data_IF_639563624540
#
_entry.id   IF_639563624540
#
_cell.length_a   1.000
_cell.length_b   1.000
_cell.length_c   1.000
_cell.angle_alpha   90.00
_cell.angle_beta   90.00
_cell.angle_gamma   90.00
#
_symmetry.space_group_name_H-M   'P 1'
#
loop_
_entity.id
_entity.type
_entity.pdbx_description
1 polymer ?
#
# COMPACT_ATOMS: atom_id res chain seq x y z
N UNK A 1 18.34 35.45 33.40
CA UNK A 1 18.08 36.32 35.22
C UNK A 1 19.19 36.16 35.82
N UNK A 2 20.10 37.55 35.74
CA UNK A 2 20.87 37.70 36.60
C UNK A 2 20.78 39.06 36.21
N UNK A 3 20.64 39.63 38.07
CA UNK A 3 20.15 41.21 37.75
C UNK A 3 22.00 41.75 37.96
N UNK A 4 22.39 42.44 37.47
CA UNK A 4 24.09 42.97 37.99
C UNK A 4 23.10 44.53 38.85
N UNK A 5 22.79 44.80 39.83
CA UNK A 5 22.61 46.09 40.24
C UNK A 5 24.46 46.79 40.00
N UNK A 6 24.44 47.74 39.51
CA UNK A 6 25.14 49.08 39.37
C UNK A 6 24.88 49.84 40.06
N UNK A 7 25.60 50.18 41.49
CA UNK A 7 25.26 51.59 42.21
C UNK A 7 25.55 52.78 41.86
N UNK A 8 24.89 53.54 42.13
CA UNK A 8 24.71 55.01 41.39
C UNK A 8 26.37 56.00 41.19
N UNK A 9 26.90 55.25 41.49
CA UNK A 9 28.57 56.01 42.08
C UNK A 9 29.77 55.81 41.08
N UNK A 10 29.68 55.12 40.07
CA UNK A 10 30.54 54.86 39.01
C UNK A 10 30.56 55.20 37.90
N UNK A 11 29.85 56.47 37.70
CA UNK A 11 29.14 57.26 36.27
C UNK A 11 29.78 58.44 35.95
N UNK A 12 30.96 58.86 36.84
CA UNK A 12 31.90 59.71 35.86
C UNK A 12 33.04 59.44 35.26
N UNK A 13 33.66 58.15 35.18
CA UNK A 13 34.61 57.39 34.15
C UNK A 13 33.92 56.80 32.93
N UNK A 14 32.86 56.03 33.23
CA UNK A 14 32.25 56.05 31.81
C UNK A 14 32.50 56.80 30.39
N UNK A 15 31.14 57.98 31.00
CA UNK A 15 31.19 58.66 30.01
C UNK A 15 32.27 59.85 29.63
N UNK A 16 33.35 60.27 30.56
CA UNK A 16 34.59 60.84 29.83
C UNK A 16 35.22 59.60 28.73
N UNK A 17 35.32 58.44 29.02
CA UNK A 17 36.45 57.53 27.98
C UNK A 17 35.46 56.84 26.29
N UNK A 18 33.45 57.44 26.66
CA UNK A 18 33.00 57.59 25.58
C UNK A 18 32.89 58.81 24.30
N UNK A 19 33.82 59.43 25.31
CA UNK A 19 34.09 60.89 24.39
C UNK A 19 35.82 60.41 23.63
N UNK A 20 36.15 59.53 24.17
CA UNK A 20 38.20 59.37 23.35
C UNK A 20 37.78 58.69 22.08
N UNK A 21 38.45 59.10 21.34
CA UNK A 21 38.11 57.95 19.88
C UNK A 21 39.14 56.96 20.00
N UNK A 22 40.29 56.65 21.17
CA UNK A 22 40.08 54.77 21.08
C UNK A 22 39.26 54.27 22.15
N UNK A 23 37.82 54.74 22.63
CA UNK A 23 37.18 53.95 23.29
C UNK A 23 36.21 53.19 22.34
N UNK A 24 35.97 54.34 20.75
CA UNK A 24 34.97 53.32 19.63
C UNK A 24 35.96 52.62 19.00
N UNK A 25 37.20 52.93 18.68
CA UNK A 25 37.77 51.74 18.13
C UNK A 25 38.17 50.68 19.13
N UNK A 26 38.40 51.19 20.11
CA UNK A 26 38.52 49.42 21.09
C UNK A 26 36.80 48.57 20.80
N UNK A 27 35.59 49.87 21.29
CA UNK A 27 34.55 48.90 20.48
C UNK A 27 34.49 48.13 19.21
N UNK A 28 34.82 49.16 18.37
CA UNK A 28 34.84 48.22 16.82
C UNK A 28 35.74 47.06 16.94
N UNK A 29 36.64 47.27 17.31
CA UNK A 29 37.61 46.35 17.39
C UNK A 29 37.09 45.16 18.37
N UNK A 30 36.08 45.42 19.11
CA UNK A 30 35.62 43.72 20.10
C UNK A 30 34.44 43.11 19.09
N UNK A 31 33.64 44.30 18.19
CA UNK A 31 32.74 44.22 17.17
C UNK A 31 32.93 43.29 16.50
N UNK A 32 34.07 43.63 15.88
CA UNK A 32 35.19 43.20 14.65
C UNK A 32 35.34 41.79 15.11
N UNK A 33 35.86 41.44 16.16
CA UNK A 33 36.42 39.80 16.79
C UNK A 33 35.09 39.19 17.27
N UNK A 34 33.91 40.08 17.54
CA UNK A 34 32.54 39.22 17.83
C UNK A 34 32.26 39.04 16.41
N UNK A 35 31.91 39.56 15.49
CA UNK A 35 31.71 39.41 14.34
C UNK A 35 32.69 38.25 13.17
N UNK A 36 34.07 38.42 13.80
CA UNK A 36 34.91 37.19 13.16
C UNK A 36 34.89 36.34 13.98
N UNK A 37 34.53 35.95 15.41
CA UNK A 37 34.56 34.80 15.58
C UNK A 37 32.77 34.23 15.04
N UNK A 38 32.21 34.78 15.21
CA UNK A 38 30.92 34.32 14.88
C UNK A 38 31.06 34.12 13.31
N UNK A 39 31.62 34.60 12.30
CA UNK A 39 31.72 33.80 10.74
C UNK A 39 32.81 32.62 11.10
N UNK A 40 34.14 32.96 11.83
CA UNK A 40 35.41 31.46 12.22
C UNK A 40 34.39 30.60 12.59
N UNK A 41 33.59 30.52 13.79
CA UNK A 41 32.15 29.48 14.26
C UNK A 41 30.98 29.27 13.30
N UNK A 42 30.88 29.70 12.63
CA UNK A 42 29.82 29.37 11.42
C UNK A 42 30.78 28.08 11.03
N UNK A 43 30.56 27.15 11.30
CA UNK A 43 30.95 25.44 11.19
C UNK A 43 30.28 25.43 9.15
N UNK A 44 31.85 25.63 8.44
CA UNK A 44 32.09 25.18 7.27
C UNK A 44 32.21 23.71 6.89
N UNK A 45 30.91 23.15 7.29
CA UNK A 45 30.20 21.78 7.49
C UNK A 45 30.64 21.60 6.00
N UNK A 46 31.09 20.48 5.22
CA UNK A 46 31.37 20.40 3.79
C UNK A 46 29.94 20.25 3.99
N UNK A 47 29.42 20.32 2.14
CA UNK A 47 27.81 21.31 1.38
C UNK A 47 27.41 19.16 1.46
N UNK A 48 26.74 18.61 1.99
CA UNK A 48 26.22 17.15 2.05
C UNK A 48 25.89 16.80 0.11
N UNK A 49 26.33 16.02 -0.23
CA UNK A 49 26.38 15.52 -1.69
C UNK A 49 26.14 14.23 -1.82
N UNK A 50 25.21 14.04 -2.86
CA UNK A 50 25.00 12.75 -3.57
C UNK A 50 26.01 12.11 -4.06
N UNK A 51 26.21 11.26 -4.59
CA UNK A 51 26.70 10.17 -5.90
C UNK A 51 27.11 10.78 -7.05
N UNK A 52 25.78 12.09 -7.56
CA UNK A 52 25.46 12.45 -8.84
C UNK A 52 26.22 13.77 -8.55
N UNK A 53 26.79 14.43 -7.12
CA UNK A 53 27.13 15.88 -7.02
C UNK A 53 26.40 16.46 -7.00
N UNK A 54 24.98 16.56 -6.61
CA UNK A 54 23.74 17.12 -6.81
C UNK A 54 23.61 17.74 -4.83
N UNK A 55 23.30 18.69 -4.61
CA UNK A 55 23.27 18.86 -2.91
C UNK A 55 22.17 18.10 -2.46
N UNK A 56 22.25 17.51 -1.46
CA UNK A 56 21.58 16.97 -0.75
C UNK A 56 21.36 17.34 1.13
N UNK A 57 21.21 18.44 1.77
CA UNK A 57 21.45 18.83 2.53
C UNK A 57 20.66 17.97 3.88
N UNK A 58 19.37 17.10 3.35
CA UNK A 58 18.44 16.65 4.44
C UNK A 58 19.76 15.57 5.37
N UNK A 59 20.70 14.66 4.49
CA UNK A 59 21.68 13.80 5.40
C UNK A 59 22.55 14.86 5.88
N UNK A 60 22.61 16.03 6.47
CA UNK A 60 23.21 16.73 7.34
C UNK A 60 22.76 16.03 8.67
N UNK A 61 21.57 16.36 8.75
CA UNK A 61 20.40 15.90 10.39
C UNK A 61 20.16 14.47 9.94
N UNK A 62 19.54 14.22 9.09
CA UNK A 62 19.59 12.57 8.86
C UNK A 62 19.63 11.78 9.20
N UNK A 63 20.24 11.08 9.64
CA UNK A 63 21.72 9.94 9.90
C UNK A 63 20.75 8.67 9.47
N UNK A 64 19.63 8.89 9.35
CA UNK A 64 18.70 6.97 9.05
C UNK A 64 19.64 5.94 8.41
N UNK A 65 19.47 5.01 8.76
CA UNK A 65 19.74 3.42 8.01
C UNK A 65 18.97 3.26 6.76
N UNK A 66 19.30 3.66 5.80
CA UNK A 66 18.26 3.01 4.45
C UNK A 66 18.87 1.41 4.67
N UNK A 67 18.03 0.20 4.37
CA UNK A 67 18.16 -1.27 4.22
C UNK A 67 18.81 -1.31 2.98
N UNK A 68 18.58 -0.60 1.94
CA UNK A 68 18.98 -0.62 0.32
C UNK A 68 19.79 -0.25 -0.40
N UNK A 69 20.45 -0.68 -1.21
CA UNK A 69 21.65 -0.18 -1.98
C UNK A 69 21.09 0.68 -3.23
N UNK A 70 19.60 0.19 -4.00
CA UNK A 70 19.53 0.71 -4.97
C UNK A 70 18.93 2.00 -4.97
N UNK A 71 17.71 2.62 -3.44
CA UNK A 71 17.45 3.65 -3.03
C UNK A 71 18.21 4.68 -1.50
N UNK A 72 19.58 3.98 -1.73
CA UNK A 72 20.36 4.29 -0.62
C UNK A 72 20.68 6.33 -0.49
N UNK A 73 20.54 6.91 0.37
CA UNK A 73 20.42 8.08 1.06
C UNK A 73 21.65 8.89 -0.40
N UNK A 74 22.44 8.37 -0.49
CA UNK A 74 23.48 8.93 -0.78
C UNK A 74 23.47 9.16 -2.35
N UNK A 75 22.58 8.07 -3.12
CA UNK A 75 22.78 7.30 -4.24
C UNK A 75 21.45 8.60 -4.97
N UNK A 76 20.29 8.18 -4.24
CA UNK A 76 19.11 9.25 -4.90
C UNK A 76 18.48 10.15 -4.21
N UNK A 77 19.16 10.52 -2.74
CA UNK A 77 18.41 11.61 -1.75
C UNK A 77 17.24 11.30 -1.12
N UNK A 78 17.19 12.11 -0.13
CA UNK A 78 16.23 12.34 1.06
C UNK A 78 15.34 12.99 -0.22
N UNK A 79 15.13 14.15 -0.87
CA UNK A 79 14.49 14.76 -1.35
C UNK A 79 13.79 14.17 -2.68
N UNK A 80 14.46 13.57 -3.41
CA UNK A 80 13.79 12.83 -4.55
C UNK A 80 12.65 11.97 -4.28
N UNK A 81 12.51 11.51 -3.48
CA UNK A 81 11.32 10.71 -2.62
C UNK A 81 10.70 11.60 -1.39
N UNK A 82 11.10 12.18 -0.76
CA UNK A 82 10.50 13.11 0.53
C UNK A 82 10.11 14.17 0.27
N UNK A 83 10.10 14.33 -1.12
CA UNK A 83 10.00 15.86 -1.39
C UNK A 83 11.05 16.94 -0.48
N UNK A 84 10.72 18.44 -0.58
CA UNK A 84 11.09 19.48 0.71
C UNK A 84 12.50 20.22 -0.02
N UNK A 85 13.32 20.81 0.34
CA UNK A 85 13.69 21.75 0.23
C UNK A 85 15.49 21.52 0.45
N UNK A 86 16.40 20.53 -0.48
CA UNK A 86 17.75 20.04 0.15
C UNK A 86 18.81 21.02 0.07
N UNK A 87 18.58 22.14 -0.29
CA UNK A 87 19.61 23.22 -0.52
C UNK A 87 19.70 24.39 0.56
N UNK A 88 18.84 23.78 1.62
CA UNK A 88 19.19 24.73 3.60
C UNK A 88 18.90 24.09 4.33
N UNK A 89 19.70 24.44 5.29
CA UNK A 89 19.10 23.92 6.55
C UNK A 89 18.52 24.35 7.79
N UNK A 90 17.62 25.52 7.17
CA UNK A 90 17.06 25.98 8.27
C UNK A 90 15.53 25.42 7.81
N UNK A 91 14.78 25.05 9.17
CA UNK A 91 14.13 23.85 9.71
C UNK A 91 12.68 24.11 8.73
N UNK A 92 12.39 25.54 8.76
CA UNK A 92 10.89 25.94 8.26
C UNK A 92 11.12 25.46 6.59
N UNK A 93 11.84 25.94 6.15
CA UNK A 93 11.98 26.07 4.43
C UNK A 93 12.14 24.54 4.04
N UNK A 94 13.38 23.82 4.75
CA UNK A 94 14.03 22.52 4.19
C UNK A 94 12.71 21.44 4.46
N UNK A 95 11.91 21.79 5.38
CA UNK A 95 10.65 20.55 5.79
C UNK A 95 9.34 21.36 4.56
N UNK A 96 9.32 22.32 3.83
CA UNK A 96 8.31 23.00 3.19
C UNK A 96 7.70 21.93 2.17
N UNK A 97 6.91 21.37 2.01
CA UNK A 97 6.04 20.44 1.33
C UNK A 97 6.35 18.82 1.84
N UNK A 98 7.07 18.55 2.52
CA UNK A 98 7.94 17.42 2.51
C UNK A 98 6.56 16.31 2.64
N UNK A 99 6.68 15.46 1.74
CA UNK A 99 5.66 14.04 1.85
C UNK A 99 6.48 12.76 2.44
N UNK A 100 5.56 12.70 3.68
CA UNK A 100 5.99 11.29 4.45
C UNK A 100 5.55 10.02 4.04
N UNK A 101 4.98 9.74 2.56
CA UNK A 101 4.88 8.56 1.80
C UNK A 101 4.85 8.37 0.44
N UNK A 102 6.28 8.72 0.44
CA UNK A 102 6.54 8.73 -1.59
C UNK A 102 5.70 8.23 -2.18
N UNK A 103 5.27 6.98 -1.67
CA UNK A 103 4.51 6.08 -2.66
C UNK A 103 3.38 6.18 -3.25
N UNK A 104 2.36 7.46 -2.03
CA UNK A 104 1.58 7.57 -2.23
C UNK A 104 0.97 8.13 -3.76
N UNK A 105 -0.08 8.25 -4.35
CA UNK A 105 -0.90 8.02 -5.32
C UNK A 105 -1.24 9.03 -5.71
N UNK A 106 -1.34 10.26 -4.93
CA UNK A 106 -1.50 11.64 -5.12
C UNK A 106 -0.70 12.50 -5.26
N UNK A 107 0.73 11.52 -5.13
CA UNK A 107 2.13 12.16 -5.04
C UNK A 107 3.32 11.83 -6.18
N UNK A 108 2.88 10.62 -6.32
CA UNK A 108 3.84 9.55 -6.96
C UNK A 108 4.21 9.80 -8.36
N UNK A 109 3.73 10.86 -9.22
CA UNK A 109 3.87 11.60 -10.22
C UNK A 109 5.55 12.57 -9.81
N UNK A 110 5.43 13.04 -8.76
CA UNK A 110 6.87 13.81 -7.99
C UNK A 110 7.77 13.68 -7.31
N UNK A 111 7.68 11.92 -7.52
CA UNK A 111 8.52 11.15 -6.54
C UNK A 111 8.89 10.24 -7.70
N UNK A 112 8.24 8.69 -7.11
CA UNK A 112 8.53 7.53 -7.77
C UNK A 112 8.35 7.52 -9.47
N UNK A 113 7.67 8.41 -10.03
CA UNK A 113 7.56 8.95 -11.68
C UNK A 113 8.26 9.80 -12.11
N UNK A 114 9.29 9.96 -11.28
CA UNK A 114 10.12 11.01 -12.15
C UNK A 114 11.13 10.37 -13.00
N UNK A 115 11.57 11.28 -14.30
CA UNK A 115 12.14 11.13 -15.08
C UNK A 115 13.25 10.35 -14.50
N UNK A 116 14.16 9.13 -15.10
CA UNK A 116 14.90 7.98 -14.41
C UNK A 116 14.26 7.04 -13.58
N UNK A 117 12.94 7.17 -13.33
CA UNK A 117 12.90 6.02 -12.03
C UNK A 117 11.55 5.46 -12.67
N UNK A 118 10.22 5.38 -12.38
CA UNK A 118 9.36 4.43 -12.43
C UNK A 118 8.28 4.93 -13.43
N UNK A 119 8.61 5.95 -13.91
CA UNK A 119 7.44 7.10 -14.67
C UNK A 119 6.16 6.14 -15.42
N UNK A 120 6.51 4.87 -16.10
CA UNK A 120 5.58 4.05 -16.61
C UNK A 120 4.80 3.30 -16.22
N UNK A 121 5.03 3.08 -14.51
CA UNK A 121 4.17 2.22 -13.51
C UNK A 121 3.01 3.33 -13.15
N UNK A 122 3.53 4.39 -13.03
CA UNK A 122 2.10 5.72 -12.49
C UNK A 122 0.79 5.34 -13.29
N UNK A 123 0.88 5.30 -14.51
CA UNK A 123 -0.51 5.19 -15.05
C UNK A 123 -1.12 3.72 -15.05
N UNK A 124 -0.27 2.95 -15.60
CA UNK A 124 -1.08 1.44 -14.79
C UNK A 124 -0.97 1.33 -13.55
N UNK A 125 -0.51 1.39 -12.76
CA UNK A 125 -1.10 1.63 -11.08
C UNK A 125 -2.23 2.51 -11.10
N UNK A 126 -2.57 2.97 -11.38
CA UNK A 126 -3.85 4.49 -11.25
C UNK A 126 -4.94 3.83 -12.16
N UNK A 127 -4.69 3.31 -13.05
CA UNK A 127 -5.83 2.40 -13.67
C UNK A 127 -6.05 0.62 -13.09
N UNK A 128 -5.19 0.25 -12.16
CA UNK A 128 -5.75 -1.25 -11.54
C UNK A 128 -6.75 -0.94 -11.02
N UNK A 129 -6.70 -2.32 -10.73
CA UNK A 129 -8.74 -2.75 -10.12
C UNK A 129 -8.42 -2.13 -8.83
N UNK A 130 -7.02 -2.62 -7.94
CA UNK A 130 -7.16 -2.21 -6.61
C UNK A 130 -6.69 -0.27 -6.47
N UNK A 131 -6.47 0.03 -7.63
CA UNK A 131 -7.02 1.69 -7.53
C UNK A 131 -7.95 2.26 -7.99
N UNK A 132 -8.54 1.83 -8.55
CA UNK A 132 -10.00 1.97 -9.12
C UNK A 132 -11.16 1.55 -8.20
N UNK A 133 -11.17 0.26 -8.08
CA UNK A 133 -12.35 -0.19 -7.34
C UNK A 133 -13.24 0.03 -7.96
N UNK A 134 -13.68 0.02 -9.84
CA UNK A 134 -14.54 0.26 -10.16
C UNK A 134 -15.57 -0.91 -10.44
N UNK A 135 -15.26 -2.09 -10.90
CA UNK A 135 -16.04 -3.18 -10.78
C UNK A 135 -17.07 -3.32 -9.16
N UNK A 136 -16.34 -3.17 -8.19
CA UNK A 136 -16.79 -2.81 -6.69
C UNK A 136 -18.11 -1.88 -6.84
N UNK A 137 -17.53 -0.80 -6.77
CA UNK A 137 -18.34 0.69 -6.95
C UNK A 137 -19.84 0.14 -7.54
N UNK A 138 -19.42 -0.35 -9.13
CA UNK A 138 -20.72 -0.45 -9.68
C UNK A 138 -21.08 -1.54 -9.10
N UNK A 139 -21.26 -2.49 -8.83
CA UNK A 139 -21.70 -4.00 -8.53
C UNK A 139 -22.90 -3.47 -7.21
N UNK A 140 -21.84 -2.45 -5.98
CA UNK A 140 -22.63 -2.29 -4.80
C UNK A 140 -23.64 -1.22 -5.19
N UNK A 141 -23.72 -0.23 -5.84
CA UNK A 141 -24.78 0.44 -6.70
C UNK A 141 -25.29 -0.12 -7.61
N UNK A 142 -25.39 -0.98 -8.61
CA UNK A 142 -26.63 -1.68 -8.90
C UNK A 142 -27.02 -2.64 -7.94
N UNK A 143 -26.97 -3.43 -7.00
CA UNK A 143 -27.28 -3.93 -6.08
C UNK A 143 -28.19 -3.17 -5.17
N UNK A 144 -28.44 -1.47 -4.81
CA UNK A 144 -29.30 -0.61 -4.56
C UNK A 144 -30.01 -0.13 -5.23
N UNK A 145 -29.86 -0.67 -6.61
CA UNK A 145 -30.83 -0.32 -7.75
C UNK A 145 -30.54 1.91 -8.34
N UNK A 146 -29.23 2.16 -7.70
CA UNK A 146 -28.81 3.64 -7.98
C UNK A 146 -28.08 3.81 -9.10
N UNK A 147 -29.16 3.41 -10.47
CA UNK A 147 -28.44 3.27 -11.45
C UNK A 147 -27.81 4.58 -11.89
N UNK A 148 -28.63 6.06 -12.17
CA UNK A 148 -28.62 7.25 -11.95
C UNK A 148 -26.97 7.37 -11.67
N UNK A 149 -26.67 7.15 -10.60
CA UNK A 149 -25.01 7.23 -10.21
C UNK A 149 -24.19 6.87 -11.09
N UNK A 150 -24.17 5.72 -11.75
CA UNK A 150 -23.51 5.55 -12.83
C UNK A 150 -23.89 6.16 -14.75
N UNK A 151 -25.15 6.36 -14.38
CA UNK A 151 -25.48 7.52 -15.75
C UNK A 151 -24.36 8.69 -15.40
N UNK A 152 -24.72 9.33 -14.42
CA UNK A 152 -23.49 10.93 -13.88
C UNK A 152 -21.82 10.15 -14.07
N UNK A 153 -21.51 9.00 -13.44
CA UNK A 153 -20.40 8.78 -13.59
C UNK A 153 -20.20 7.43 -13.84
N UNK A 154 -19.74 7.13 -15.64
CA UNK A 154 -19.95 5.50 -16.13
C UNK A 154 -18.70 4.84 -15.52
N UNK A 155 -17.72 5.63 -15.31
CA UNK A 155 -16.65 5.26 -14.97
C UNK A 155 -16.04 5.51 -13.67
N UNK A 156 -16.80 5.44 -12.40
CA UNK A 156 -16.30 5.85 -11.38
C UNK A 156 -15.91 5.33 -10.79
N UNK A 157 -14.42 5.87 -10.36
CA UNK A 157 -13.23 5.04 -9.41
C UNK A 157 -13.37 5.91 -8.00
N UNK A 158 -13.01 4.96 -7.20
CA UNK A 158 -12.41 5.85 -5.99
C UNK A 158 -11.80 6.69 -5.68
N UNK A 159 -11.29 7.36 -6.54
CA UNK A 159 -10.20 8.53 -6.35
C UNK A 159 -11.25 9.75 -6.48
N UNK A 160 -12.09 9.35 -7.19
CA UNK A 160 -13.57 10.77 -7.74
C UNK A 160 -13.92 10.64 -6.43
N UNK A 161 -14.42 9.62 -5.66
CA UNK A 161 -14.76 9.59 -4.39
C UNK A 161 -14.39 10.59 -3.36
N UNK A 162 -13.06 10.94 -3.57
CA UNK A 162 -12.46 11.91 -2.39
C UNK A 162 -12.90 13.40 -3.44
N UNK A 163 -13.06 13.43 -4.14
CA UNK A 163 -13.39 15.00 -4.48
C UNK A 163 -14.62 15.31 -4.02
N UNK A 164 -14.72 16.89 -3.37
CA UNK A 164 -15.80 17.09 -2.96
C UNK A 164 -16.95 17.34 -3.54
N UNK A 165 -16.86 17.86 -5.25
CA UNK A 165 -18.06 17.90 -5.72
C UNK A 165 -18.31 16.88 -6.28
N UNK A 166 -17.86 15.05 -6.53
CA UNK A 166 -18.35 14.04 -6.21
C UNK A 166 -19.16 13.46 -5.39
N UNK A 167 -18.68 13.60 -4.39
CA UNK A 167 -19.38 13.53 -3.04
C UNK A 167 -20.41 14.08 -2.54
N UNK A 168 -20.82 15.25 -2.94
CA UNK A 168 -21.78 16.12 -2.71
C UNK A 168 -22.89 16.06 -4.02
N UNK A 169 -22.53 15.28 -4.89
CA UNK A 169 -23.55 14.81 -5.97
C UNK A 169 -23.91 13.50 -6.00
N UNK A 170 -23.08 12.71 -4.51
CA UNK A 170 -23.74 11.32 -4.49
C UNK A 170 -23.71 11.05 -3.37
N UNK A 171 -24.00 12.54 -2.76
CA UNK A 171 -24.31 12.32 -0.88
C UNK A 171 -25.80 11.34 -0.72
N UNK A 172 -26.48 11.15 -1.05
CA UNK A 172 -27.60 10.64 -0.58
C UNK A 172 -27.49 8.70 -1.17
N UNK A 173 -26.69 8.65 -1.77
CA UNK A 173 -26.80 7.47 -2.36
C UNK A 173 -26.04 6.23 -1.16
N UNK A 174 -26.88 5.46 -0.85
CA UNK A 174 -26.62 4.64 0.62
C UNK A 174 -25.78 3.19 -0.38
N UNK A 175 -25.70 3.28 -1.35
CA UNK A 175 -24.56 2.26 -2.46
C UNK A 175 -23.30 3.07 -2.01
N UNK A 176 -23.38 4.18 -2.60
CA UNK A 176 -22.20 4.71 -1.81
C UNK A 176 -21.62 4.82 -0.79
N UNK A 177 -22.70 5.06 0.09
CA UNK A 177 -22.61 5.72 1.24
C UNK A 177 -22.15 3.71 2.25
N UNK A 178 -22.58 2.78 2.31
CA UNK A 178 -21.87 1.86 2.12
C UNK A 178 -20.99 1.29 1.63
N UNK A 179 -20.34 1.49 0.29
CA UNK A 179 -19.22 1.46 0.11
C UNK A 179 -17.95 2.22 1.00
N UNK A 180 -17.96 3.06 0.96
CA UNK A 180 -17.57 4.27 2.21
C UNK A 180 -17.31 3.52 3.23
N UNK A 181 -18.23 3.08 3.60
CA UNK A 181 -18.09 3.09 5.58
C UNK A 181 -17.25 1.38 5.28
N UNK A 182 -17.79 0.32 4.54
CA UNK A 182 -17.39 -0.84 4.53
C UNK A 182 -16.08 -1.26 3.87
N UNK A 183 -16.43 -0.79 2.46
CA UNK A 183 -15.18 -1.34 1.44
C UNK A 183 -13.93 -0.48 1.08
N UNK A 184 -14.46 1.16 1.49
CA UNK A 184 -13.43 2.31 1.49
C UNK A 184 -12.22 2.22 2.19
N UNK A 185 -11.16 0.91 2.91
CA UNK A 185 -10.38 0.99 3.27
C UNK A 185 -9.66 -0.39 2.57
N UNK A 186 -10.39 -0.79 1.29
CA UNK A 186 -9.67 -1.61 0.48
C UNK A 186 -8.47 -0.93 -0.38
N UNK A 187 -8.55 -0.06 -1.09
CA UNK A 187 -8.12 0.26 -2.49
C UNK A 187 -6.81 1.34 -1.89
N UNK A 188 -6.05 1.68 -3.04
CA UNK A 188 -4.57 1.96 -3.24
C UNK A 188 -4.64 3.21 -2.96
N UNK A 189 -5.55 4.20 -3.11
CA UNK A 189 -5.60 5.50 -2.68
C UNK A 189 -5.93 5.94 -1.29
N UNK A 190 -5.79 5.01 -0.62
CA UNK A 190 -5.94 5.72 0.88
C UNK A 190 -4.54 5.86 1.54
N UNK A 191 -5.10 6.76 2.20
CA UNK A 191 -3.49 7.69 2.68
C UNK A 191 -3.31 6.75 3.79
N UNK A 192 -1.59 5.95 4.01
CA UNK A 192 -1.31 5.18 4.87
C UNK A 192 -1.25 6.13 6.12
N UNK A 193 -1.63 5.39 7.07
CA UNK A 193 -2.15 5.91 8.45
C UNK A 193 -2.81 7.13 9.33
N UNK A 194 -3.77 7.22 7.84
CA UNK A 194 -4.63 7.69 8.14
C UNK A 194 -6.22 7.47 8.92
N UNK A 195 -6.55 5.84 8.68
CA UNK A 195 -7.39 5.40 9.42
C UNK A 195 -6.89 4.68 11.07
N UNK A 196 -7.86 4.75 11.76
CA UNK A 196 -7.52 4.42 13.02
C UNK A 196 -7.18 2.85 13.15
N UNK A 197 -6.54 2.05 14.10
CA UNK A 197 -6.07 0.74 14.94
C UNK A 197 -5.94 -0.31 13.63
N UNK A 198 -6.25 -1.14 13.16
CA UNK A 198 -5.11 -1.88 12.25
C UNK A 198 -5.16 -1.68 10.46
N UNK A 199 -6.47 -0.63 10.68
CA UNK A 199 -6.52 -0.56 9.32
C UNK A 199 -5.33 1.05 8.72
N UNK A 200 -4.61 1.41 9.48
CA UNK A 200 -3.65 2.37 9.55
C UNK A 200 -2.49 2.08 8.74
N UNK A 201 -2.32 0.82 8.49
CA UNK A 201 -1.52 -0.21 7.70
C UNK A 201 -1.92 -0.29 6.10
N UNK A 202 -2.97 0.12 5.84
CA UNK A 202 -3.62 0.11 4.78
C UNK A 202 -3.44 1.22 4.05
N UNK A 203 -3.40 1.17 2.71
CA UNK A 203 -3.62 1.90 1.64
C UNK A 203 -1.81 2.60 1.27
N UNK A 204 -1.36 3.42 0.64
CA UNK A 204 -0.29 4.42 0.58
C UNK A 204 0.26 3.74 -0.93
N UNK A 205 -0.30 3.61 -1.33
CA UNK A 205 -0.31 3.03 -3.29
C UNK A 205 0.43 2.54 -3.51
N UNK A 206 1.98 2.48 -3.62
CA UNK A 206 3.17 1.67 -4.14
C UNK A 206 3.32 1.26 -2.71
N UNK A 207 4.03 1.85 -1.53
CA UNK A 207 4.34 1.33 -0.49
C UNK A 207 3.38 0.58 0.54
N UNK A 208 2.13 0.49 -0.62
CA UNK A 208 0.93 -0.53 0.01
C UNK A 208 1.34 -2.14 -0.09
N UNK A 209 2.34 -2.73 -1.21
CA UNK A 209 2.78 -3.74 -1.54
C UNK A 209 4.47 -3.95 -1.21
N UNK A 210 4.92 -2.57 -1.41
CA UNK A 210 6.52 -2.41 -1.29
C UNK A 210 7.25 -2.23 -0.46
N UNK A 211 6.31 -1.56 0.83
CA UNK A 211 6.86 -1.20 1.96
C UNK A 211 7.15 -2.66 2.84
N UNK A 212 8.37 -2.58 3.32
CA UNK A 212 8.05 -3.81 4.45
C UNK A 212 9.34 -2.93 5.91
N UNK A 213 8.77 -2.86 7.14
CA UNK A 213 9.47 -2.73 8.33
C UNK A 213 10.56 -3.74 8.43
N UNK A 214 11.65 -3.41 8.65
CA UNK A 214 12.17 -4.40 9.43
C UNK A 214 11.94 -5.13 10.81
N UNK A 215 12.45 -6.31 10.93
CA UNK A 215 11.81 -6.75 12.39
C UNK A 215 12.44 -6.90 13.39
N UNK A 216 13.39 -6.46 13.68
CA UNK A 216 14.81 -5.74 14.29
C UNK A 216 14.64 -4.22 14.46
N UNK A 217 13.80 -4.07 14.52
CA UNK A 217 14.08 -2.61 15.67
C UNK A 217 13.77 -3.15 17.40
N UNK A 218 15.12 -3.52 17.56
CA UNK A 218 15.09 -3.41 18.73
C UNK A 218 14.93 -2.52 19.83
N UNK A 219 13.71 -2.45 20.52
CA UNK A 219 13.49 -0.86 21.22
C UNK A 219 14.57 -0.19 21.79
N UNK A 220 16.18 -0.80 22.03
CA UNK A 220 17.50 -0.20 22.83
C UNK A 220 18.37 -0.08 21.09
N UNK A 221 18.27 0.14 20.10
CA UNK A 221 18.84 0.38 19.03
C UNK A 221 19.35 1.94 18.93
N UNK A 222 20.12 2.76 19.28
CA UNK A 222 20.04 4.43 18.86
C UNK A 222 19.79 4.90 17.63
N UNK A 223 20.17 3.85 17.08
CA UNK A 223 19.71 3.99 15.20
C UNK A 223 18.47 3.89 14.66
N UNK A 224 18.00 4.96 14.19
CA UNK A 224 16.69 5.17 13.38
C UNK A 224 16.80 4.15 11.93
N UNK A 225 15.98 3.23 11.90
CA UNK A 225 16.05 2.41 10.58
C UNK A 225 14.96 2.88 9.77
N UNK A 226 15.46 3.44 8.45
CA UNK A 226 14.16 3.97 7.34
C UNK A 226 13.66 2.03 6.36
N UNK A 227 11.93 3.01 6.78
CA UNK A 227 11.48 1.51 5.95
C UNK A 227 12.06 1.27 4.54
N UNK A 228 12.43 -0.08 4.26
CA UNK A 228 12.76 -1.22 2.97
C UNK A 228 11.51 -0.90 2.39
N UNK A 229 11.76 -0.65 0.84
CA UNK A 229 11.14 -1.06 -0.36
C UNK A 229 11.68 -2.28 -0.71
N UNK A 230 10.60 -3.03 -1.19
CA UNK A 230 11.05 -4.52 -1.92
C UNK A 230 10.65 -4.96 -3.20
N UNK A 231 11.00 -5.55 -4.03
CA UNK A 231 11.24 -5.65 -5.39
C UNK A 231 10.31 -6.26 -5.18
N UNK A 232 10.13 -7.65 -4.51
CA UNK A 232 8.93 -8.32 -4.27
C UNK A 232 8.07 -8.45 -2.91
N UNK A 233 7.31 -7.84 -3.14
CA UNK A 233 6.24 -7.78 -1.64
C UNK A 233 5.61 -9.10 -1.45
N UNK A 234 5.98 -9.09 0.21
CA UNK A 234 5.61 -10.29 1.07
C UNK A 234 4.52 -11.02 0.83
N UNK A 235 4.20 -11.88 0.75
CA UNK A 235 2.20 -12.47 0.82
C UNK A 235 1.60 -11.74 1.95
N UNK A 236 2.22 -11.37 2.74
CA UNK A 236 1.32 -10.48 4.66
C UNK A 236 0.81 -9.35 3.90
N UNK A 237 1.64 -8.65 3.16
CA UNK A 237 1.09 -7.40 2.39
C UNK A 237 -0.24 -7.04 1.10
N UNK A 238 0.02 -8.30 0.80
CA UNK A 238 -1.72 -8.94 0.53
C UNK A 238 -2.70 -9.51 1.08
N UNK A 239 -2.34 -10.27 2.06
CA UNK A 239 -2.88 -10.53 3.22
C UNK A 239 -3.74 -9.54 4.09
N UNK A 240 -3.08 -8.13 4.11
CA UNK A 240 -3.53 -7.17 4.65
C UNK A 240 -4.94 -6.64 3.92
N UNK A 241 -5.14 -6.68 3.03
CA UNK A 241 -6.62 -6.64 2.61
C UNK A 241 -7.19 -7.42 1.76
N UNK A 242 -6.30 -8.87 1.45
CA UNK A 242 -7.26 -10.33 0.64
C UNK A 242 -7.37 -11.15 1.93
N UNK A 243 -7.63 -10.45 2.86
CA UNK A 243 -8.54 -11.77 4.32
C UNK A 243 -9.87 -11.50 4.42
N UNK A 244 -10.58 -10.39 3.75
CA UNK A 244 -12.28 -10.21 3.89
C UNK A 244 -12.84 -10.65 2.61
N UNK A 245 -13.82 -10.34 2.46
CA UNK A 245 -15.05 -11.23 1.01
C UNK A 245 -14.23 -12.19 0.79
N UNK A 246 -13.66 -12.47 0.30
CA UNK A 246 -13.53 -13.72 -0.55
C UNK A 246 -12.37 -14.61 0.40
N UNK A 247 -11.46 -13.96 1.43
CA UNK A 247 -11.15 -15.01 2.38
C UNK A 247 -9.90 -15.49 1.98
N UNK A 248 -9.55 -15.29 0.57
CA UNK A 248 -8.60 -15.88 0.05
C UNK A 248 -7.24 -16.03 0.71
N UNK A 249 -6.76 -14.85 0.84
CA UNK A 249 -5.26 -14.57 1.69
C UNK A 249 -5.47 -16.17 2.99
N UNK A 250 -6.14 -16.14 3.58
CA UNK A 250 -6.33 -16.81 4.85
C UNK A 250 -6.95 -18.39 3.58
N UNK A 251 -7.78 -18.31 3.20
CA UNK A 251 -7.66 -20.17 2.70
C UNK A 251 -6.71 -20.48 1.72
N UNK A 252 -5.96 -19.62 0.93
CA UNK A 252 -4.42 -19.84 0.53
C UNK A 252 -3.66 -20.58 1.60
N UNK A 253 -3.63 -20.12 2.50
CA UNK A 253 -2.52 -20.13 3.65
C UNK A 253 -2.93 -21.34 4.53
N UNK A 254 -4.47 -21.94 4.57
CA UNK A 254 -4.80 -22.81 5.46
C UNK A 254 -5.39 -22.15 6.86
N UNK A 255 -5.76 -21.24 6.63
CA UNK A 255 -6.57 -20.14 7.78
C UNK A 255 -7.96 -20.18 7.05
N UNK A 256 -8.87 -20.35 8.19
CA UNK A 256 -10.41 -20.34 8.01
C UNK A 256 -10.78 -19.72 9.18
N UNK A 257 -11.61 -18.59 8.77
CA UNK A 257 -12.10 -17.29 9.84
C UNK A 257 -13.37 -18.40 9.89
N UNK A 258 -13.37 -18.64 11.93
CA UNK A 258 -14.38 -19.47 12.39
C UNK A 258 -15.63 -18.94 12.46
N UNK A 259 -16.33 -19.33 12.88
CA UNK A 259 -18.58 -19.16 13.34
C UNK A 259 -17.87 -17.62 14.36
N UNK A 260 -18.95 -16.53 14.06
CA UNK A 260 -18.52 -15.85 15.34
C UNK A 260 -19.31 -15.90 16.48
N UNK A 261 -18.09 -16.46 16.96
CA UNK A 261 -17.97 -17.11 18.77
C UNK A 261 -17.45 -18.05 18.62
N UNK A 262 -16.09 -18.40 19.31
CA UNK A 262 -15.24 -19.63 19.57
C UNK A 262 -14.32 -19.31 20.22
N UNK A 263 -13.17 -20.47 20.51
CA UNK A 263 -11.68 -20.12 20.59
C UNK A 263 -11.25 -20.84 19.00
N UNK A 264 -10.51 -19.51 18.69
CA UNK A 264 -9.65 -20.05 17.24
C UNK A 264 -8.52 -20.24 17.73
N UNK A 265 -7.68 -21.42 16.36
CA UNK A 265 -6.55 -21.43 16.79
C UNK A 265 -4.81 -20.10 16.73
N UNK A 266 -5.82 -19.22 16.05
CA UNK A 266 -5.14 -17.64 15.91
C UNK A 266 -5.93 -16.97 16.35
N UNK A 267 -5.99 -15.56 16.78
CA UNK A 267 -6.18 -14.30 16.58
C UNK A 267 -5.73 -13.73 15.24
N UNK A 268 -6.61 -12.95 14.58
CA UNK A 268 -6.50 -11.90 13.25
C UNK A 268 -6.37 -10.28 14.12
N UNK A 269 -5.48 -9.65 13.55
CA UNK A 269 -5.38 -8.14 13.97
C UNK A 269 -6.41 -7.22 14.65
N UNK A 270 -7.70 -8.06 13.90
CA UNK A 270 -8.64 -7.23 13.87
C UNK A 270 -9.58 -7.71 14.81
N UNK A 271 -9.30 -8.83 15.58
CA UNK A 271 -9.99 -9.49 16.52
C UNK A 271 -10.67 -11.20 15.90
N UNK A 272 -11.17 -11.21 14.72
CA UNK A 272 -11.15 -12.37 14.36
C UNK A 272 -10.16 -13.06 14.33
N UNK A 273 -11.29 -14.30 15.14
CA UNK A 273 -10.64 -16.03 15.54
C UNK A 273 -10.64 -16.85 14.22
N UNK A 274 -9.45 -17.45 14.00
CA UNK A 274 -9.28 -18.80 12.53
C UNK A 274 -8.36 -19.97 12.95
N UNK A 275 -8.91 -20.48 12.90
CA UNK A 275 -8.78 -22.17 12.98
C UNK A 275 -7.73 -22.38 11.25
N UNK A 276 -6.85 -23.18 12.25
CA UNK A 276 -5.93 -24.10 10.90
C UNK A 276 -7.29 -25.18 10.22
N UNK A 277 -6.55 -24.86 8.88
CA UNK A 277 -6.99 -26.23 7.66
C UNK A 277 -5.85 -26.40 6.97
N UNK A 278 -6.06 -27.63 6.10
CA UNK A 278 -5.14 -28.02 5.31
C UNK A 278 -4.62 -26.83 4.20
N UNK A 279 -3.69 -25.84 3.62
CA UNK A 279 -3.34 -25.10 3.23
C UNK A 279 -3.68 -25.62 1.48
N UNK A 280 -3.45 -24.64 0.71
CA UNK A 280 -3.49 -24.75 -0.67
C UNK A 280 -1.84 -25.86 -1.31
N UNK A 281 -2.11 -26.29 -2.36
CA UNK A 281 -0.75 -26.78 -2.31
C UNK A 281 0.43 -26.35 -2.96
N UNK A 282 -0.10 -25.20 -3.70
CA UNK A 282 0.96 -24.20 -4.43
C UNK A 282 1.80 -23.26 -2.96
N UNK A 283 0.65 -22.46 -2.16
CA UNK A 283 1.34 -22.46 -0.51
C UNK A 283 2.20 -23.65 -0.21
N UNK A 284 1.83 -24.84 0.15
CA UNK A 284 2.58 -25.74 1.02
C UNK A 284 4.15 -25.78 0.28
N UNK A 285 3.72 -25.65 -1.39
CA UNK A 285 5.44 -26.03 -1.64
C UNK A 285 6.18 -24.84 -2.18
N UNK A 286 5.67 -23.62 -1.29
CA UNK A 286 6.28 -22.41 -0.58
C UNK A 286 6.20 -21.47 -2.11
N UNK A 287 5.23 -21.14 -2.74
CA UNK A 287 4.58 -20.29 -4.08
C UNK A 287 4.14 -18.98 -2.70
N UNK A 288 3.60 -18.10 -3.36
CA UNK A 288 2.97 -17.01 -2.92
C UNK A 288 2.16 -16.31 -4.13
N UNK A 289 1.00 -15.58 -3.80
CA UNK A 289 0.17 -14.67 -4.63
C UNK A 289 0.89 -14.17 -5.61
N UNK A 290 2.79 -13.50 -5.71
CA UNK A 290 2.95 -13.06 -6.88
C UNK A 290 3.57 -14.09 -7.41
N UNK A 291 3.77 -15.40 -7.11
CA UNK A 291 4.69 -16.10 -8.12
C UNK A 291 3.35 -16.37 -9.42
N UNK A 292 2.26 -16.65 -9.30
CA UNK A 292 1.14 -16.88 -9.94
C UNK A 292 0.66 -15.01 -10.59
N UNK A 293 0.53 -14.49 -10.02
CA UNK A 293 0.00 -12.99 -10.45
C UNK A 293 0.98 -12.12 -10.97
N UNK A 294 0.84 -11.90 -12.10
CA UNK A 294 2.06 -11.04 -12.94
C UNK A 294 2.10 -9.41 -12.61
N UNK A 295 3.15 -8.93 -13.09
CA UNK A 295 3.76 -7.30 -12.61
C UNK A 295 2.05 -6.61 -13.26
N UNK A 296 1.58 -7.06 -14.38
CA UNK A 296 0.49 -6.23 -15.03
C UNK A 296 -1.05 -6.77 -14.83
N UNK A 297 -1.19 -8.07 -13.79
CA UNK A 297 -2.22 -8.09 -13.26
C UNK A 297 -2.72 -7.48 -11.94
N UNK A 298 -1.32 -7.37 -11.09
CA UNK A 298 -1.23 -6.70 -9.43
C UNK A 298 -1.45 -4.86 -9.86
N UNK A 299 -0.77 -4.63 -10.70
CA UNK A 299 0.13 -3.55 -10.76
C UNK A 299 -0.76 -2.44 -11.90
N UNK A 300 -2.00 -3.57 -12.82
CA UNK A 300 -2.28 -3.07 -13.73
C UNK A 300 -1.45 -2.88 -15.06
N UNK A 301 -2.17 -2.96 -16.45
CA UNK A 301 -1.95 -3.14 -17.63
C UNK A 301 -1.38 -1.53 -18.43
N UNK A 302 -1.98 -0.55 -17.86
CA UNK A 302 -2.51 0.79 -18.14
C UNK A 302 -4.07 0.94 -18.81
N UNK A 303 -4.86 -0.37 -19.15
CA UNK A 303 -6.11 -0.44 -19.32
C UNK A 303 -6.94 -0.32 -18.15
N UNK A 304 -8.02 0.39 -18.15
CA UNK A 304 -9.23 0.32 -17.35
C UNK A 304 -10.08 -1.00 -17.43
N UNK A 305 -10.34 -1.53 -16.41
CA UNK A 305 -11.17 -2.81 -16.63
C UNK A 305 -12.81 -2.37 -15.36
N UNK A 306 -13.54 -3.12 -16.48
CA UNK A 306 -14.84 -3.34 -15.38
C UNK A 306 -15.48 -4.09 -14.53
N UNK A 307 -14.41 -5.56 -14.64
CA UNK A 307 -14.30 -6.54 -13.59
C UNK A 307 -12.90 -7.19 -13.87
N UNK A 308 -12.71 -8.10 -12.82
CA UNK A 308 -11.55 -8.92 -12.67
C UNK A 308 -11.13 -10.01 -13.10
N UNK A 309 -12.65 -10.48 -14.56
CA UNK A 309 -12.14 -11.38 -15.41
C UNK A 309 -11.28 -10.41 -16.55
N UNK A 310 -11.89 -9.35 -16.75
CA UNK A 310 -10.87 -8.94 -18.06
C UNK A 310 -9.38 -8.46 -17.66
N UNK A 311 -9.32 -8.19 -16.46
CA UNK A 311 -8.07 -8.03 -16.43
C UNK A 311 -6.94 -9.19 -15.94
N UNK A 312 -7.82 -10.29 -15.39
CA UNK A 312 -6.66 -11.53 -14.90
C UNK A 312 -6.64 -12.64 -16.22
N UNK A 313 -4.47 -12.60 -16.59
CA UNK A 313 -4.45 -13.35 -17.32
C UNK A 313 -3.96 -14.96 -17.48
N UNK A 314 -3.49 -14.90 -15.75
CA UNK A 314 -2.95 -16.36 -15.66
C UNK A 314 -3.93 -16.60 -15.36
N UNK A 315 -4.09 -18.36 -15.88
CA UNK A 315 -5.24 -19.88 -16.01
C UNK A 315 -4.08 -20.57 -15.17
N UNK A 316 -4.63 -21.76 -14.98
CA UNK A 316 -4.20 -23.02 -14.60
C UNK A 316 -3.14 -23.73 -15.63
N UNK A 317 -3.96 -23.76 -17.17
CA UNK A 317 -3.20 -24.27 -18.33
C UNK A 317 -1.63 -23.32 -18.40
N UNK A 318 -1.67 -22.42 -17.96
CA UNK A 318 -0.06 -21.26 -18.46
C UNK A 318 0.81 -21.88 -17.38
N UNK A 319 0.51 -22.74 -16.95
CA UNK A 319 1.48 -23.75 -15.93
C UNK A 319 1.66 -25.38 -16.53
N UNK A 320 0.54 -25.37 -16.13
CA UNK A 320 -0.35 -27.59 -15.95
C UNK A 320 -0.49 -27.78 -17.55
N UNK A 321 0.52 -28.04 -18.35
CA UNK A 321 0.36 -27.95 -19.64
C UNK A 321 0.93 -27.15 -20.79
N UNK A 322 1.01 -25.80 -20.35
CA UNK A 322 1.12 -24.96 -21.19
C UNK A 322 3.08 -24.77 -21.36
N UNK A 323 3.21 -23.97 -21.38
CA UNK A 323 4.85 -22.91 -21.90
C UNK A 323 5.04 -22.20 -20.96
N UNK A 324 4.08 -21.81 -20.20
CA UNK A 324 4.42 -19.98 -19.11
C UNK A 324 3.90 -18.99 -20.09
N UNK A 325 2.82 -19.29 -21.37
CA UNK A 325 2.82 -17.89 -22.26
C UNK A 325 1.19 -17.34 -21.17
N UNK A 326 0.69 -16.68 -20.60
CA UNK A 326 -0.92 -16.54 -20.41
C UNK A 326 -1.55 -15.87 -21.49
N UNK A 327 -3.09 -15.86 -21.30
CA UNK A 327 -3.94 -15.93 -22.06
C UNK A 327 -3.75 -14.15 -22.82
N UNK A 328 -2.86 -13.35 -22.53
CA UNK A 328 -3.14 -11.98 -23.20
C UNK A 328 -1.51 -12.10 -23.77
N UNK A 329 -0.89 -13.07 -24.16
CA UNK A 329 0.39 -13.40 -24.79
C UNK A 329 1.61 -13.22 -24.11
N UNK A 330 1.82 -12.87 -22.42
CA UNK A 330 2.65 -12.88 -21.74
C UNK A 330 3.39 -13.82 -21.56
N UNK A 331 4.87 -13.94 -21.29
CA UNK A 331 5.57 -14.90 -20.56
C UNK A 331 6.04 -14.73 -19.33
N UNK A 332 5.70 -15.91 -18.56
CA UNK A 332 6.06 -16.05 -17.22
C UNK A 332 7.53 -16.08 -17.13
N UNK A 333 8.66 -15.25 -16.34
CA UNK A 333 9.55 -15.08 -16.26
C UNK A 333 10.11 -15.60 -15.23
N UNK A 334 9.52 -16.56 -14.60
CA UNK A 334 9.95 -17.63 -13.66
C UNK A 334 9.33 -19.01 -13.93
N UNK A 335 8.95 -19.19 -14.81
CA UNK A 335 8.66 -20.45 -15.71
C UNK A 335 9.69 -20.81 -16.63
N UNK A 336 10.40 -22.29 -16.97
CA UNK A 336 11.07 -22.70 -17.60
C UNK A 336 10.98 -24.21 -17.68
N UNK A 337 11.49 -24.88 -18.51
CA UNK A 337 11.33 -26.09 -19.08
C UNK A 337 12.71 -26.68 -19.27
N UNK A 338 12.77 -27.86 -18.58
CA UNK A 338 14.70 -28.99 -18.70
C UNK A 338 14.02 -29.69 -19.03
N UNK A 339 14.43 -30.29 -20.00
CA UNK A 339 14.00 -31.56 -21.19
C UNK A 339 12.43 -31.64 -20.94
N UNK A 340 11.44 -32.45 -20.15
CA UNK A 340 10.10 -32.81 -19.99
C UNK A 340 9.54 -32.67 -19.01
N UNK A 341 10.27 -31.55 -18.43
CA UNK A 341 10.08 -30.83 -17.12
C UNK A 341 9.90 -29.50 -17.14
N UNK A 342 8.63 -29.16 -16.36
CA UNK A 342 8.21 -27.66 -16.08
C UNK A 342 8.21 -27.31 -14.51
N UNK A 343 8.82 -26.07 -14.22
CA UNK A 343 9.30 -25.54 -13.36
C UNK A 343 8.77 -24.46 -12.71
N UNK A 344 8.31 -23.76 -12.21
CA UNK A 344 8.13 -22.61 -11.72
C UNK A 344 8.93 -22.09 -10.66
N UNK A 345 9.99 -21.02 -10.11
CA UNK A 345 10.56 -20.24 -9.64
C UNK A 345 10.02 -19.42 -8.63
N UNK A 346 10.19 -19.68 -7.37
CA UNK A 346 9.53 -18.30 -6.51
C UNK A 346 10.28 -17.33 -7.08
N UNK A 347 9.40 -16.26 -7.06
CA UNK A 347 10.19 -14.85 -7.05
C UNK A 347 10.78 -14.15 -6.04
N UNK A 348 10.48 -14.44 -4.49
CA UNK A 348 10.45 -14.31 -3.46
C UNK A 348 11.67 -15.14 -2.78
N UNK A 349 11.91 -16.42 -2.85
CA UNK A 349 12.54 -17.21 -2.23
C UNK A 349 13.69 -17.99 -2.89
N UNK A 350 13.10 -17.81 -4.50
CA UNK A 350 13.95 -18.45 -5.56
C UNK A 350 14.08 -20.04 -5.48
N UNK A 351 13.27 -20.57 -4.89
CA UNK A 351 12.58 -21.87 -4.47
C UNK A 351 12.07 -22.34 -6.13
N UNK A 352 12.40 -23.00 -6.49
CA UNK A 352 11.93 -24.06 -7.35
C UNK A 352 10.84 -25.15 -7.13
N UNK A 353 10.13 -25.46 -8.04
CA UNK A 353 8.85 -25.99 -7.63
C UNK A 353 8.57 -26.92 -8.94
N UNK A 354 8.86 -28.04 -9.09
CA UNK A 354 8.34 -28.95 -10.52
C UNK A 354 6.78 -28.88 -10.60
N UNK A 355 6.35 -28.40 -11.47
CA UNK A 355 4.99 -28.27 -12.03
C UNK A 355 4.83 -29.66 -12.49
N UNK A 356 3.42 -30.20 -11.95
CA UNK A 356 3.02 -31.69 -12.45
C UNK A 356 2.16 -31.23 -13.61
N UNK A 357 2.15 -32.23 -14.60
CA UNK A 357 1.06 -32.17 -15.62
C UNK A 357 -0.22 -32.66 -15.10
N UNK A 358 -1.20 -32.05 -15.72
CA UNK A 358 -2.39 -32.78 -15.37
C UNK A 358 -2.57 -34.13 -15.88
N UNK A 359 -3.57 -34.74 -14.86
CA UNK A 359 -3.69 -36.10 -15.44
C UNK A 359 -4.30 -36.39 -16.89
N UNK A 360 -4.63 -37.45 -17.23
CA UNK A 360 -5.63 -37.68 -18.20
C UNK A 360 -6.83 -37.37 -18.29
N UNK A 361 -7.44 -38.01 -16.94
CA UNK A 361 -8.78 -37.87 -17.24
C UNK A 361 -9.20 -36.22 -17.34
N UNK A 362 -8.57 -35.57 -17.11
CA UNK A 362 -8.88 -33.95 -17.34
C UNK A 362 -8.96 -33.44 -18.71
N UNK A 363 -8.33 -34.37 -19.81
CA UNK A 363 -8.28 -34.28 -21.20
C UNK A 363 -9.23 -34.53 -21.48
N UNK A 364 -10.25 -35.59 -21.15
CA UNK A 364 -11.45 -36.61 -21.36
C UNK A 364 -12.80 -35.68 -21.97
N UNK A 365 -13.10 -35.77 -23.03
CA UNK A 365 -14.34 -35.18 -24.05
C UNK A 365 -15.30 -34.48 -22.78
N UNK A 366 -15.71 -35.97 -21.44
CA UNK A 366 -16.84 -34.86 -20.76
C UNK A 366 -16.03 -34.39 -19.74
N UNK A 367 -14.94 -33.65 -19.71
CA UNK A 367 -14.60 -32.89 -18.67
C UNK A 367 -14.47 -31.53 -19.27
N UNK A 368 -14.46 -31.73 -20.78
CA UNK A 368 -14.13 -29.81 -21.32
C UNK A 368 -14.70 -28.79 -21.04
N UNK A 369 -16.08 -29.04 -20.84
CA UNK A 369 -16.85 -27.58 -19.66
C UNK A 369 -16.18 -27.41 -18.29
N UNK A 370 -15.75 -28.37 -17.56
CA UNK A 370 -14.75 -28.25 -16.08
C UNK A 370 -14.16 -26.88 -16.38
N UNK A 371 -13.83 -26.19 -14.81
CA UNK A 371 -12.69 -25.54 -14.94
C UNK A 371 -12.24 -26.36 -14.10
N UNK A 372 -10.68 -26.15 -13.93
CA UNK A 372 -9.69 -26.76 -12.87
C UNK A 372 -10.03 -26.65 -11.50
N UNK A 373 -10.76 -25.71 -11.56
CA UNK A 373 -11.02 -24.81 -9.68
C UNK A 373 -12.29 -25.80 -9.39
N UNK A 374 -13.44 -26.81 -10.57
CA UNK A 374 -14.49 -27.55 -10.16
C UNK A 374 -14.37 -28.29 -9.69
N UNK A 375 -12.74 -28.95 -9.65
CA UNK A 375 -12.33 -30.37 -8.54
C UNK A 375 -11.22 -29.54 -7.79
N UNK A 376 -10.09 -28.98 -7.75
CA UNK A 376 -9.08 -28.93 -7.25
C UNK A 376 -8.92 -27.76 -6.53
N UNK A 377 -10.20 -27.00 -5.99
CA UNK A 377 -10.08 -26.10 -5.19
C UNK A 377 -10.80 -26.60 -3.90
N UNK A 378 -10.07 -26.97 -3.00
CA UNK A 378 -9.78 -27.34 -1.67
C UNK A 378 -10.76 -27.78 -0.47
N UNK A 379 -10.91 -26.04 -0.73
CA UNK A 379 -12.03 -25.14 0.35
C UNK A 379 -12.69 -23.98 -0.52
N UNK A 380 -14.01 -24.26 -0.12
CA UNK A 380 -14.76 -22.57 -0.53
C UNK A 380 -15.47 -22.09 0.79
N UNK A 381 -15.10 -21.30 1.24
CA UNK A 381 -15.58 -20.45 1.90
C UNK A 381 -17.01 -19.83 1.23
N UNK A 382 -17.97 -20.67 2.19
CA UNK A 382 -19.55 -20.56 1.80
C UNK A 382 -20.38 -19.68 2.88
N UNK A 383 -20.66 -18.75 2.48
CA UNK A 383 -21.44 -17.90 3.05
C UNK A 383 -23.17 -17.82 2.85
N UNK A 384 -24.31 -18.37 3.70
CA UNK A 384 -25.34 -18.36 4.10
C UNK A 384 -26.16 -17.18 3.47
N UNK A 385 -25.58 -16.21 3.52
CA UNK A 385 -26.23 -14.61 3.66
C UNK A 385 -25.51 -13.74 4.67
N UNK A 386 -25.03 -12.36 3.65
CA UNK A 386 -24.90 -11.34 4.64
C UNK A 386 -26.06 -10.30 4.94
N UNK A 387 -26.44 -10.11 6.15
CA UNK A 387 -27.36 -9.71 6.14
C UNK A 387 -26.91 -8.18 6.62
N UNK A 388 -27.33 -7.15 5.93
CA UNK A 388 -27.09 -5.85 5.87
C UNK A 388 -28.01 -5.11 6.57
N UNK A 389 -27.83 -4.56 8.15
CA UNK A 389 -28.47 -3.48 8.42
C UNK A 389 -28.63 -1.65 8.35
N UNK A 390 -29.28 -1.34 8.16
CA UNK A 390 -28.50 0.57 8.11
C UNK A 390 -29.79 1.49 9.61
N UNK A 391 -28.56 1.98 10.54
CA UNK A 391 -29.34 3.04 11.71
C UNK A 391 -28.99 4.46 10.92
N UNK A 392 -30.29 4.82 10.55
CA UNK A 392 -29.86 6.58 10.34
C UNK A 392 -29.40 7.11 11.34
N UNK A 393 -29.91 6.56 12.80
CA UNK A 393 -29.79 7.54 13.95
C UNK A 393 -28.30 7.41 14.33
N UNK A 394 -27.27 6.72 14.27
CA UNK A 394 -26.00 6.62 14.53
C UNK A 394 -25.10 6.50 13.38
N UNK A 395 -23.80 6.96 14.13
CA UNK A 395 -22.55 7.64 13.16
C UNK A 395 -22.04 5.88 12.96
N UNK A 396 -21.01 5.95 11.42
CA UNK A 396 -20.29 5.14 11.01
C UNK A 396 -18.91 5.40 10.31
N UNK A 397 -17.72 5.38 10.61
CA UNK A 397 -16.27 5.52 9.97
C UNK A 397 -16.23 5.41 8.10
N UNK A 398 -16.89 6.51 8.06
CA UNK A 398 -16.34 6.81 6.31
C UNK A 398 -15.00 6.41 5.94
N UNK A 399 -14.45 5.76 5.45
CA UNK A 399 -12.95 5.44 5.26
C UNK A 399 -12.55 6.42 4.11
N UNK A 400 -13.52 7.15 3.10
CA UNK A 400 -12.61 7.88 2.36
C UNK A 400 -12.01 9.46 3.12
N UNK A 401 -13.59 9.46 3.97
CA UNK A 401 -13.47 11.03 4.55
C UNK A 401 -12.42 11.48 6.13
N UNK A 402 -12.39 9.59 6.05
CA UNK A 402 -11.56 9.68 7.37
C UNK A 402 -12.15 10.28 8.76
N UNK A 403 -13.49 10.01 9.05
CA UNK A 403 -14.21 10.47 9.79
C UNK A 403 -15.94 9.71 10.02
N UNK A 404 -16.45 9.75 11.68
CA UNK A 404 -17.70 8.97 11.65
C UNK A 404 -18.70 10.36 11.06
N UNK A 405 -19.20 9.81 10.19
CA UNK A 405 -20.72 10.13 9.46
C UNK A 405 -21.88 9.69 9.79
N UNK A 406 -23.02 10.26 9.85
CA UNK A 406 -24.67 9.49 10.25
C UNK A 406 -24.15 8.45 8.78
N UNK A 407 -25.27 7.22 9.49
CA UNK A 407 -25.74 6.24 9.24
C UNK A 407 -25.24 4.67 9.60
N UNK A 408 -25.14 4.19 10.36
CA UNK A 408 -24.83 3.24 10.84
C UNK A 408 -24.94 1.45 9.88
N UNK A 409 -23.95 0.92 9.42
CA UNK A 409 -24.06 0.24 8.58
C UNK A 409 -23.57 -1.53 9.40
N UNK A 410 -24.36 -2.23 9.84
CA UNK A 410 -24.23 -3.47 10.62
C UNK A 410 -24.34 -4.93 9.49
N UNK A 411 -22.99 -5.23 9.07
CA UNK A 411 -22.74 -7.14 8.63
C UNK A 411 -23.15 -7.33 9.43
N UNK A 412 -24.43 -8.50 9.22
CA UNK A 412 -24.42 -10.09 10.70
C UNK A 412 -23.99 -11.02 9.30
N UNK A 413 -23.13 -11.53 9.31
CA UNK A 413 -23.52 -13.26 8.41
C UNK A 413 -23.95 -14.41 9.41
N UNK A 414 -25.08 -14.99 8.20
CA UNK A 414 -26.06 -16.14 8.82
C UNK A 414 -25.02 -17.13 9.54
N UNK A 415 -24.47 -18.01 8.28
CA UNK A 415 -24.04 -19.04 8.73
C UNK A 415 -22.74 -19.10 8.09
N UNK A 416 -21.54 -19.39 8.27
CA UNK A 416 -20.19 -19.56 7.65
C UNK A 416 -19.58 -21.13 7.80
N UNK A 417 -19.17 -21.77 6.27
CA UNK A 417 -18.94 -23.21 6.69
C UNK A 417 -17.69 -23.04 5.36
N UNK A 418 -16.84 -23.83 5.43
CA UNK A 418 -15.84 -24.78 4.40
C UNK A 418 -17.02 -25.93 3.64
N UNK A 419 -17.31 -25.59 2.71
CA UNK A 419 -17.74 -26.64 1.67
C UNK A 419 -17.37 -27.13 0.89
N UNK A 420 -17.18 -28.26 -0.12
CA UNK A 420 -17.73 -28.32 -1.53
C UNK A 420 -17.57 -26.98 -2.31
N UNK A 421 -16.86 -26.74 -3.26
CA UNK A 421 -17.45 -25.50 -3.84
C UNK A 421 -19.12 -25.76 -4.71
N UNK A 422 -19.75 -24.65 -4.96
CA UNK A 422 -20.85 -25.25 -5.23
C UNK A 422 -20.64 -24.60 -6.60
N UNK A 423 -21.38 -25.53 -7.69
CA UNK A 423 -21.05 -25.45 -9.30
C UNK A 423 -22.30 -24.45 -10.35
N UNK A 424 -21.54 -23.96 -10.82
CA UNK A 424 -22.14 -22.97 -11.77
C UNK A 424 -22.42 -23.45 -13.36
N UNK A 425 -23.12 -23.34 -13.98
CA UNK A 425 -22.71 -22.80 -15.59
C UNK A 425 -22.86 -21.49 -15.70
N UNK A 426 -21.32 -21.25 -16.50
CA UNK A 426 -21.97 -19.64 -17.28
C UNK A 426 -22.17 -19.58 -18.66
N UNK A 427 -23.02 -18.60 -19.32
CA UNK A 427 -23.32 -18.28 -20.54
C UNK A 427 -22.53 -18.91 -21.64
N UNK A 428 -21.05 -19.27 -21.65
CA UNK A 428 -20.65 -19.83 -22.39
C UNK A 428 -20.66 -21.48 -22.20
N UNK A 429 -21.71 -22.30 -21.47
CA UNK A 429 -21.62 -23.64 -21.15
C UNK A 429 -20.53 -24.23 -20.27
N UNK A 430 -19.08 -23.17 -19.56
CA UNK A 430 -18.94 -23.92 -18.80
C UNK A 430 -19.13 -23.95 -17.33
N UNK A 431 -18.67 -25.04 -16.85
CA UNK A 431 -18.70 -24.99 -15.60
C UNK A 431 -17.99 -24.87 -14.74
N UNK A 432 -18.02 -23.85 -13.53
CA UNK A 432 -17.21 -22.91 -12.95
C UNK A 432 -17.75 -23.36 -10.78
N UNK A 433 -16.53 -23.52 -10.52
CA UNK A 433 -16.75 -22.83 -8.69
C UNK A 433 -17.44 -21.50 -8.44
N UNK A 434 -18.49 -20.99 -8.29
CA UNK A 434 -19.51 -20.26 -7.21
C UNK A 434 -19.41 -20.51 -5.98
N UNK A 435 -19.18 -19.71 -5.04
CA UNK A 435 -19.53 -19.07 -3.74
C UNK A 435 -21.09 -17.94 -3.59
N UNK A 436 -22.09 -18.69 -3.09
CA UNK A 436 -23.20 -18.87 -3.27
C UNK A 436 -22.96 -17.39 -1.77
N UNK A 437 -23.54 -16.17 -2.28
CA UNK A 437 -23.56 -15.13 -1.55
C UNK A 437 -23.48 -13.43 -2.75
#
# INVERSE_FOLDING_TARGET
MLFLVLSSTEMPTLKRLAKTKSFWILLGLVILLCLFYSEAKKDRREVAKLTSGEVELCITCHQEVVPEKVHDKKVVGCSSCHLGNPYTLDFKEAHKNIVKNPGDLRYVNLTCGQPGCHLTEISKVKNSLMATNHGMIKRVVEVFEEKEVLSLYPKLSVSQLYHQEVYHKTKNSLGLDYYRKLCGSCHLWLEKGKLPYFLKEKGGGCTACHSVKEKDETPNSSRKVHPKLVRYPPMENCVRCHNRSGRIGFTYQGLYENEQGGIGDEVWVDGRWLDRVSPDIHFQKGLSCIDCHTKEEVMGDGNFYYSLHEALEIECQTCHGGDGTTKKGRKLKNFYKKGKQAYLESKGSEKRVLIKKPVKACSLSYHKRLTCVSCHAKHMPDCYGCHIKYDPRDTHLDKILAKETKGLWIEHESYRRLALPTLAVEDNQRVVTVTPG
#
